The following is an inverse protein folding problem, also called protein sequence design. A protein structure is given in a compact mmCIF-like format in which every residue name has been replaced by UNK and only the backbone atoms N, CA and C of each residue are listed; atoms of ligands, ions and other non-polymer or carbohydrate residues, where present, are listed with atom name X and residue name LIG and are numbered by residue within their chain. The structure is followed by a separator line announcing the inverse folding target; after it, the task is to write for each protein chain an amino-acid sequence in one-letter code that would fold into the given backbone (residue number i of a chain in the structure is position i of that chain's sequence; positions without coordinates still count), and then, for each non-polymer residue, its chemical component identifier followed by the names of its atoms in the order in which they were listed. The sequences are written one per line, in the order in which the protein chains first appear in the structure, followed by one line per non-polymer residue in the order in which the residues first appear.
data_IF_200726321538
#
_entry.id   IF_200726321538
#
_cell.length_a   1.000
_cell.length_b   1.000
_cell.length_c   1.000
_cell.angle_alpha   90.00
_cell.angle_beta   90.00
_cell.angle_gamma   90.00
#
_symmetry.space_group_name_H-M   'P 1'
#
loop_
_entity.id
_entity.type
_entity.pdbx_description
1 polymer ?
#
# COMPACT_ATOMS: atom_id res chain seq x y z
N UNK A 1 -14.88 -39.73 -39.94
CA UNK A 1 -15.73 -38.06 -39.65
C UNK A 1 -15.90 -38.16 -38.48
N UNK A 2 -14.81 -37.47 -37.88
CA UNK A 2 -14.97 -37.42 -36.54
C UNK A 2 -15.53 -35.58 -36.62
N UNK A 3 -16.17 -35.22 -35.87
CA UNK A 3 -16.88 -33.53 -35.56
C UNK A 3 -15.69 -33.13 -33.95
N UNK A 4 -15.61 -32.03 -34.76
CA UNK A 4 -14.95 -30.86 -33.38
C UNK A 4 -15.91 -30.08 -33.08
N UNK A 5 -16.45 -30.33 -32.15
CA UNK A 5 -17.63 -29.21 -31.14
C UNK A 5 -16.48 -28.43 -30.13
N UNK A 6 -16.24 -27.40 -30.95
CA UNK A 6 -15.60 -26.21 -30.23
C UNK A 6 -16.42 -26.07 -28.87
N UNK A 7 -16.04 -25.99 -27.84
CA UNK A 7 -16.63 -25.25 -26.54
C UNK A 7 -15.96 -24.02 -26.40
N UNK A 8 -16.75 -23.03 -26.45
CA UNK A 8 -16.75 -21.48 -26.02
C UNK A 8 -16.43 -21.63 -24.73
N UNK A 9 -14.98 -21.24 -24.57
CA UNK A 9 -15.20 -20.89 -22.65
C UNK A 9 -15.87 -19.60 -22.48
N UNK A 10 -16.90 -19.51 -21.59
CA UNK A 10 -17.22 -18.49 -21.06
C UNK A 10 -16.80 -17.70 -20.22
N UNK A 11 -15.60 -16.30 -20.24
CA UNK A 11 -15.93 -16.06 -18.61
C UNK A 11 -16.77 -15.44 -18.05
N UNK A 12 -17.61 -15.88 -16.71
CA UNK A 12 -18.00 -15.49 -15.80
C UNK A 12 -17.92 -14.38 -15.14
N UNK A 13 -17.80 -13.21 -14.72
CA UNK A 13 -17.34 -12.27 -14.21
C UNK A 13 -18.75 -12.43 -13.13
N UNK A 14 -18.44 -12.85 -12.17
CA UNK A 14 -19.44 -12.04 -10.67
C UNK A 14 -18.46 -11.33 -9.36
N UNK A 15 -18.76 -9.94 -9.18
CA UNK A 15 -18.52 -9.62 -8.41
C UNK A 15 -17.08 -9.99 -7.18
N UNK A 16 -15.98 -9.87 -7.93
CA UNK A 16 -14.90 -10.48 -6.85
C UNK A 16 -14.12 -11.54 -7.07
N UNK A 17 -14.85 -12.44 -7.70
CA UNK A 17 -13.86 -14.15 -8.03
C UNK A 17 -13.37 -14.31 -9.12
N UNK A 18 -11.82 -14.75 -9.65
CA UNK A 18 -11.97 -15.40 -10.56
C UNK A 18 -11.59 -16.98 -9.99
N UNK A 19 -13.01 -17.69 -10.70
CA UNK A 19 -12.73 -19.01 -10.98
C UNK A 19 -11.45 -19.95 -11.89
N UNK A 20 -10.90 -20.15 -11.12
CA UNK A 20 -9.28 -20.87 -11.65
C UNK A 20 -10.03 -21.92 -12.49
N UNK A 21 -9.58 -22.55 -13.69
CA UNK A 21 -9.49 -23.74 -14.52
C UNK A 21 -8.64 -24.82 -14.19
N UNK A 22 -9.73 -26.03 -13.92
CA UNK A 22 -9.08 -27.73 -14.29
C UNK A 22 -8.24 -27.68 -14.94
N UNK A 23 -6.54 -27.73 -14.88
CA UNK A 23 -6.11 -28.48 -15.84
C UNK A 23 -5.90 -30.17 -15.54
N UNK A 24 -5.93 -31.15 -16.26
CA UNK A 24 -5.22 -32.51 -16.01
C UNK A 24 -4.49 -32.77 -15.32
N UNK A 25 -3.45 -32.22 -14.91
CA UNK A 25 -2.31 -32.15 -14.20
C UNK A 25 -2.57 -31.45 -12.46
N UNK A 26 -2.68 -32.11 -11.93
CA UNK A 26 -2.35 -32.25 -10.53
C UNK A 26 -2.49 -31.43 -9.53
N UNK A 27 -2.21 -30.17 -10.01
CA UNK A 27 -1.34 -28.92 -8.93
C UNK A 27 -2.93 -27.62 -9.01
N UNK A 28 -3.51 -28.14 -8.35
CA UNK A 28 -4.16 -26.36 -7.41
C UNK A 28 -3.08 -26.07 -7.23
N UNK A 29 -2.64 -24.71 -7.76
CA UNK A 29 -1.69 -24.21 -7.68
C UNK A 29 -2.80 -23.09 -7.12
N UNK A 30 -2.75 -23.14 -5.42
CA UNK A 30 -3.54 -22.27 -4.39
C UNK A 30 -3.19 -20.65 -5.27
N UNK A 31 -4.71 -20.02 -6.26
CA UNK A 31 -4.29 -18.67 -6.09
C UNK A 31 -4.38 -18.16 -4.83
N UNK A 32 -3.28 -17.28 -4.58
CA UNK A 32 -3.51 -16.79 -2.89
C UNK A 32 -4.28 -15.32 -3.43
N UNK A 33 -5.67 -15.41 -3.18
CA UNK A 33 -7.03 -14.31 -3.29
C UNK A 33 -6.41 -13.30 -2.47
N UNK A 34 -5.74 -11.66 -3.25
CA UNK A 34 -5.14 -10.57 -2.76
C UNK A 34 -6.04 -9.73 -2.74
N UNK A 35 -7.67 -9.50 -1.88
CA UNK A 35 -8.29 -8.57 -1.54
C UNK A 35 -7.24 -6.84 -0.87
N UNK A 36 -7.49 -6.51 -2.15
CA UNK A 36 -7.46 -4.54 -1.48
C UNK A 36 -8.67 -3.81 -1.21
N UNK A 37 -8.86 -4.02 0.25
CA UNK A 37 -10.10 -2.51 0.15
C UNK A 37 -9.54 -1.65 1.39
N UNK A 38 -10.80 -0.84 1.50
CA UNK A 38 -10.71 -0.22 2.68
C UNK A 38 -10.33 -0.48 3.99
N UNK A 39 -9.72 0.22 4.29
CA UNK A 39 -9.86 -0.29 6.14
C UNK A 39 -10.95 -0.51 6.84
N UNK A 40 -11.61 -1.06 7.75
CA UNK A 40 -12.60 -0.96 8.50
C UNK A 40 -12.41 -0.27 10.04
N UNK A 41 -13.70 0.54 10.44
CA UNK A 41 -13.34 1.22 12.05
C UNK A 41 -12.98 0.19 13.11
N UNK A 42 -13.19 -1.15 13.08
CA UNK A 42 -12.69 -1.97 14.09
C UNK A 42 -10.97 -2.53 13.66
N UNK A 43 -10.62 -2.08 12.84
CA UNK A 43 -9.25 -2.62 12.27
C UNK A 43 -8.31 -1.38 12.12
N UNK A 44 -8.47 -0.45 12.65
CA UNK A 44 -7.61 0.80 12.52
C UNK A 44 -6.85 1.02 13.34
N UNK A 45 -6.92 -0.05 14.77
CA UNK A 45 -5.62 -0.46 15.63
C UNK A 45 -4.83 -1.01 15.01
N UNK A 46 -4.92 -1.17 14.26
CA UNK A 46 -3.66 -2.05 13.32
C UNK A 46 -2.77 -1.52 12.55
N UNK A 47 -2.92 -0.18 12.79
CA UNK A 47 -2.17 0.70 11.80
C UNK A 47 -0.96 1.18 12.79
N UNK A 48 -1.11 0.67 13.99
CA UNK A 48 0.32 1.00 14.96
C UNK A 48 1.34 -0.30 14.54
N UNK A 49 0.91 -1.79 14.51
CA UNK A 49 1.41 -2.22 13.89
C UNK A 49 2.19 -2.58 12.31
N UNK A 50 1.80 -1.39 11.50
CA UNK A 50 1.81 -1.33 10.18
C UNK A 50 2.74 0.15 10.33
N UNK A 51 2.76 1.17 11.31
CA UNK A 51 3.51 1.81 11.45
C UNK A 51 4.97 1.76 11.95
N UNK A 52 5.14 0.39 12.76
CA UNK A 52 6.12 -0.03 13.05
C UNK A 52 6.65 -0.61 11.84
N UNK A 53 6.62 -1.46 11.11
CA UNK A 53 7.05 -1.90 9.64
C UNK A 53 7.24 -1.40 8.27
N UNK A 54 6.63 0.22 8.92
CA UNK A 54 7.23 1.36 8.42
C UNK A 54 8.35 1.67 8.45
N UNK A 55 8.48 1.56 9.80
CA UNK A 55 10.47 1.92 9.88
C UNK A 55 11.04 0.95 9.08
N UNK A 56 12.28 1.96 8.28
CA UNK A 56 13.16 1.67 7.79
C UNK A 56 14.50 1.27 8.39
N UNK A 57 14.90 -0.11 8.30
CA UNK A 57 16.27 -0.57 9.33
C UNK A 57 17.34 -0.98 8.40
N UNK A 58 18.28 -0.66 8.84
CA UNK A 58 19.52 -0.95 7.26
C UNK A 58 19.74 -2.48 7.68
N UNK A 59 20.14 -2.90 6.95
CA UNK A 59 20.68 -4.27 6.98
C UNK A 59 21.84 -4.13 8.34
N UNK A 60 22.03 -5.26 9.10
CA UNK A 60 23.06 -5.18 10.08
C UNK A 60 22.49 -4.27 11.10
N UNK A 61 21.59 -3.49 11.21
CA UNK A 61 21.42 -2.96 12.66
C UNK A 61 19.73 -3.58 13.17
N UNK A 62 19.80 -3.52 14.39
CA UNK A 62 19.05 -4.05 15.02
C UNK A 62 17.89 -3.27 15.19
N UNK A 63 16.61 -3.86 14.65
CA UNK A 63 15.42 -3.15 15.36
C UNK A 63 15.02 -2.63 16.68
N UNK A 64 14.47 -1.71 16.57
CA UNK A 64 14.07 -0.12 18.19
C UNK A 64 12.95 -1.22 18.81
N UNK A 65 12.72 -1.13 19.71
CA UNK A 65 11.67 -1.68 20.34
C UNK A 65 10.55 -1.32 19.96
N UNK A 66 9.45 -1.94 19.76
CA UNK A 66 8.02 -1.84 19.84
C UNK A 66 7.56 -0.29 20.29
N UNK A 67 8.08 -0.22 21.66
CA UNK A 67 7.59 1.25 22.30
C UNK A 67 8.10 2.32 21.46
N UNK A 68 9.03 2.79 20.74
CA UNK A 68 9.57 3.38 19.57
C UNK A 68 8.19 4.34 19.08
N UNK A 69 7.11 3.40 18.59
CA UNK A 69 5.47 4.11 17.89
C UNK A 69 5.02 4.72 18.85
N UNK A 70 5.55 4.95 20.16
CA UNK A 70 4.98 5.69 20.73
C UNK A 70 5.64 7.55 21.09
N UNK A 71 6.81 7.86 20.38
CA UNK A 71 7.34 8.83 19.84
C UNK A 71 6.07 9.80 19.20
N UNK A 72 5.85 10.60 19.61
CA UNK A 72 4.81 12.11 19.09
C UNK A 72 5.50 11.88 17.69
N UNK A 73 6.47 12.49 17.26
CA UNK A 73 6.68 12.44 15.79
C UNK A 73 6.23 11.29 14.98
N UNK A 74 6.55 9.92 15.09
CA UNK A 74 5.45 8.80 14.56
C UNK A 74 4.05 8.95 15.23
N UNK A 75 3.45 8.99 15.97
CA UNK A 75 2.40 8.85 16.51
C UNK A 75 1.53 10.15 15.64
N UNK A 76 1.82 10.96 14.85
CA UNK A 76 1.06 11.95 13.92
C UNK A 76 0.16 10.78 12.83
N UNK A 77 0.93 9.69 12.14
CA UNK A 77 0.17 8.87 11.44
C UNK A 77 -0.75 8.34 11.50
N UNK A 78 -1.21 7.99 12.74
CA UNK A 78 -1.78 6.66 13.63
C UNK A 78 -3.00 7.49 14.56
N UNK A 79 -2.00 8.57 15.32
CA UNK A 79 -3.17 8.90 16.20
C UNK A 79 -4.48 9.18 15.83
N UNK A 80 -5.56 8.89 16.17
CA UNK A 80 -6.55 9.77 16.26
C UNK A 80 -7.30 9.23 14.71
N UNK A 81 -6.33 8.17 13.85
CA UNK A 81 -6.95 7.57 12.60
C UNK A 81 -8.56 7.19 12.07
N UNK A 82 -9.28 8.01 11.30
CA UNK A 82 -9.80 7.94 10.61
C UNK A 82 -11.34 8.95 11.57
N UNK A 83 -10.76 10.00 12.36
CA UNK A 83 -11.44 10.84 12.51
C UNK A 83 -11.33 12.30 11.53
N UNK A 84 -10.29 12.86 11.00
CA UNK A 84 -10.05 13.75 9.95
C UNK A 84 -10.86 13.59 8.77
N UNK A 85 -11.29 14.69 7.80
CA UNK A 85 -12.26 14.20 6.36
C UNK A 85 -10.93 13.60 5.58
N UNK A 86 -9.88 13.89 5.75
CA UNK A 86 -8.85 13.43 4.68
C UNK A 86 -8.13 11.94 5.11
N UNK A 87 -8.50 11.68 6.08
CA UNK A 87 -7.61 9.65 6.40
C UNK A 87 -8.18 8.71 5.12
N UNK A 88 -7.37 8.16 4.84
CA UNK A 88 -7.73 7.21 3.64
C UNK A 88 -6.66 6.25 3.87
N UNK A 89 -7.52 5.15 4.03
CA UNK A 89 -6.32 3.75 4.40
C UNK A 89 -7.24 2.66 3.20
N UNK A 90 -6.40 2.08 2.70
CA UNK A 90 -6.18 0.90 2.37
C UNK A 90 -5.74 -0.20 2.52
N UNK A 91 -6.47 -1.88 2.60
CA UNK A 91 -5.32 -2.96 3.46
C UNK A 91 -5.37 -3.87 2.67
N UNK A 92 -4.47 -4.76 2.31
CA UNK A 92 -4.25 -6.06 1.21
C UNK A 92 -4.90 -7.23 2.79
N UNK A 93 -5.52 -7.81 2.18
CA UNK A 93 -6.01 -9.43 2.83
C UNK A 93 -5.31 -10.54 1.98
N UNK A 94 -4.80 -11.54 2.54
CA UNK A 94 -4.33 -12.44 1.83
C UNK A 94 -4.79 -13.69 2.49
N UNK A 95 -5.63 -14.39 2.16
CA UNK A 95 -6.49 -15.68 2.96
C UNK A 95 -7.32 -15.49 4.81
N UNK A 96 -8.22 -13.76 4.15
CA UNK A 96 -8.42 -13.48 5.23
C UNK A 96 -7.91 -12.58 6.43
N UNK A 97 -6.50 -12.78 5.85
CA UNK A 97 -5.62 -11.92 6.83
C UNK A 97 -5.00 -10.58 6.47
N UNK A 98 -5.48 -9.56 7.40
CA UNK A 98 -4.79 -8.29 6.98
C UNK A 98 -3.16 -8.52 6.93
N UNK A 99 -2.40 -8.07 5.79
CA UNK A 99 -1.19 -8.42 5.37
C UNK A 99 0.00 -7.06 5.28
N UNK A 100 -0.56 -6.06 4.78
CA UNK A 100 -0.13 -4.43 4.84
C UNK A 100 -1.33 -4.07 4.84
N UNK A 101 -0.82 -2.10 4.76
CA UNK A 101 -1.42 -1.13 4.92
C UNK A 101 -1.06 -0.13 3.99
N UNK A 102 -2.06 1.10 3.30
CA UNK A 102 -1.36 2.16 2.19
C UNK A 102 -2.54 3.15 2.98
N UNK A 103 -1.77 4.19 3.81
CA UNK A 103 -2.45 5.20 4.29
C UNK A 103 -1.96 6.56 4.00
N UNK A 104 -2.93 7.42 4.12
CA UNK A 104 -2.96 8.65 3.78
C UNK A 104 -3.31 9.60 4.96
N UNK A 105 -2.58 10.91 5.24
CA UNK A 105 -3.39 11.98 6.35
C UNK A 105 -2.75 13.27 5.76
N UNK A 106 -3.35 14.40 5.77
CA UNK A 106 -2.81 15.33 6.18
C UNK A 106 -2.60 16.54 7.23
N UNK A 107 -0.92 16.20 7.03
CA UNK A 107 0.21 16.06 8.59
C UNK A 107 1.28 16.69 8.42
N UNK A 108 1.85 17.20 9.74
CA UNK A 108 3.02 17.78 9.55
C UNK A 108 4.12 16.88 10.05
N UNK A 109 4.20 16.34 8.76
CA UNK A 109 5.57 14.97 8.64
C UNK A 109 6.98 15.22 8.32
N UNK A 110 7.67 14.12 7.98
CA UNK A 110 8.50 14.26 7.20
C UNK A 110 8.54 14.07 5.57
N UNK A 111 7.26 13.66 5.15
CA UNK A 111 7.00 13.92 3.70
C UNK A 111 5.56 15.20 3.71
N UNK A 112 5.66 16.05 4.74
CA UNK A 112 5.18 16.95 4.21
C UNK A 112 5.27 18.33 3.49
N UNK A 113 4.84 18.94 2.05
CA UNK A 113 5.45 19.60 1.48
C UNK A 113 4.81 21.10 1.34
N UNK A 114 3.53 21.03 1.64
CA UNK A 114 2.31 21.75 2.08
C UNK A 114 1.16 21.61 2.48
N UNK A 115 0.03 22.24 2.63
CA UNK A 115 -1.43 22.37 3.94
C UNK A 115 -2.18 21.84 2.44
N UNK A 116 -3.04 20.76 3.22
CA UNK A 116 -3.87 20.17 2.08
C UNK A 116 -3.31 19.09 0.99
N UNK A 117 -1.99 18.81 1.07
CA UNK A 117 -1.37 18.10 0.70
C UNK A 117 -1.55 16.73 1.46
N UNK A 118 -1.86 15.45 1.15
CA UNK A 118 -2.05 14.82 1.84
C UNK A 118 -0.21 13.62 2.24
N UNK A 119 0.21 12.79 2.94
CA UNK A 119 1.43 12.60 3.24
C UNK A 119 1.30 10.95 3.00
N UNK A 120 2.06 10.17 2.55
CA UNK A 120 1.53 8.85 2.00
C UNK A 120 2.61 7.78 3.19
N UNK A 121 1.91 6.80 3.73
CA UNK A 121 2.67 5.74 4.01
C UNK A 121 2.19 4.52 3.74
N UNK A 122 3.51 3.58 4.03
CA UNK A 122 2.97 2.21 3.69
C UNK A 122 4.14 0.67 4.17
N UNK A 123 3.49 -0.14 4.26
CA UNK A 123 3.69 -1.32 4.82
C UNK A 123 3.41 -2.66 5.02
N UNK A 124 4.43 -3.70 4.72
CA UNK A 124 3.40 -5.03 4.46
C UNK A 124 4.73 -5.66 6.07
N UNK A 125 3.74 -6.76 6.74
CA UNK A 125 4.61 -7.86 7.29
C UNK A 125 5.66 -8.37 6.85
N UNK A 126 7.03 -8.43 7.00
CA UNK A 126 7.98 -9.34 6.69
C UNK A 126 8.19 -10.05 5.05
N UNK A 127 6.79 -11.12 5.52
CA UNK A 127 6.43 -12.18 4.85
C UNK A 127 6.23 -11.95 3.45
N UNK A 128 5.02 -11.23 3.51
CA UNK A 128 4.55 -10.82 2.31
C UNK A 128 4.88 -9.46 1.39
N UNK A 129 6.45 -9.47 1.62
CA UNK A 129 7.17 -8.28 0.95
C UNK A 129 7.15 -9.04 -0.19
N UNK A 130 7.84 -8.24 -1.49
CA UNK A 130 8.61 -8.42 -2.67
C UNK A 130 7.60 -9.64 -3.67
N UNK A 131 6.25 -9.44 -3.20
CA UNK A 131 5.14 -10.63 -3.90
C UNK A 131 4.32 -9.75 -4.78
N UNK A 132 4.25 -8.31 -5.17
CA UNK A 132 3.78 -7.38 -5.44
C UNK A 132 2.71 -6.55 -4.45
N UNK A 133 2.40 -6.96 -3.97
CA UNK A 133 1.40 -6.42 -2.73
C UNK A 133 1.63 -5.00 -2.83
N UNK A 134 2.48 -4.31 -2.52
CA UNK A 134 3.05 -3.00 -2.21
C UNK A 134 2.35 -2.33 -3.33
N UNK A 135 3.26 -2.74 -4.46
CA UNK A 135 3.10 -2.15 -5.99
C UNK A 135 1.32 -2.25 -5.73
N UNK A 136 0.64 -2.73 -5.87
CA UNK A 136 -0.95 -2.84 -5.91
C UNK A 136 -1.48 -1.99 -5.16
N UNK A 137 -1.29 -1.91 -3.57
CA UNK A 137 -1.46 -1.22 -2.57
C UNK A 137 -1.39 0.17 -3.07
N UNK A 138 -0.46 0.68 -3.67
CA UNK A 138 0.33 1.85 -3.67
C UNK A 138 -0.76 2.69 -5.09
N UNK A 139 -1.07 1.86 -6.11
CA UNK A 139 -1.72 2.22 -7.40
C UNK A 139 -3.16 2.02 -7.04
N UNK A 140 -3.74 0.98 -5.73
CA UNK A 140 -5.06 1.57 -6.01
C UNK A 140 -4.97 2.86 -4.80
N UNK A 141 -4.17 3.39 -3.92
CA UNK A 141 -4.35 4.08 -3.32
C UNK A 141 -4.06 5.85 -3.94
N UNK A 142 -3.70 5.69 -5.06
CA UNK A 142 -3.47 6.93 -5.75
C UNK A 142 -4.42 7.00 -6.71
N UNK A 143 -4.97 5.97 -7.21
CA UNK A 143 -6.45 6.00 -8.24
C UNK A 143 -7.45 6.70 -6.95
N UNK A 144 -8.12 5.82 -5.63
CA UNK A 144 -8.49 6.60 -4.87
C UNK A 144 -8.28 7.84 -4.68
N UNK A 145 -6.96 8.54 -4.43
CA UNK A 145 -6.96 9.85 -4.14
C UNK A 145 -6.91 11.10 -5.44
N UNK A 146 -6.58 10.32 -6.75
CA UNK A 146 -7.50 10.61 -7.81
C UNK A 146 -9.28 10.78 -7.97
N UNK A 147 -9.38 9.78 -7.64
CA UNK A 147 -11.16 10.03 -7.63
C UNK A 147 -11.55 10.90 -6.46
N UNK A 148 -10.89 11.13 -5.31
CA UNK A 148 -10.88 12.66 -3.96
C UNK A 148 -10.68 13.61 -4.72
N UNK A 149 -10.14 13.60 -5.94
CA UNK A 149 -9.80 15.19 -5.89
C UNK A 149 -8.45 15.74 -6.06
N UNK A 150 -7.68 15.38 -5.05
CA UNK A 150 -6.55 15.28 -4.41
C UNK A 150 -5.38 16.02 -5.76
N UNK A 151 -4.91 16.77 -5.63
CA UNK A 151 -3.99 17.58 -6.58
C UNK A 151 -2.74 16.69 -6.70
N UNK A 152 -2.01 15.92 -6.01
CA UNK A 152 -0.79 15.36 -5.31
C UNK A 152 -0.68 14.98 -3.69
N UNK A 153 0.36 13.56 -3.65
CA UNK A 153 0.58 13.58 -2.93
C UNK A 153 1.85 13.11 -2.45
N UNK A 154 2.49 13.33 -1.27
CA UNK A 154 3.95 13.18 -1.27
C UNK A 154 4.57 11.89 -0.02
N UNK A 155 5.74 11.79 0.15
CA UNK A 155 6.22 10.81 1.22
C UNK A 155 7.47 11.17 1.40
N UNK A 156 7.75 10.64 2.61
CA UNK A 156 9.84 10.46 2.84
C UNK A 156 9.73 9.18 2.75
N UNK A 157 10.73 9.09 1.98
CA UNK A 157 11.92 7.55 1.64
C UNK A 157 13.43 8.02 2.00
N UNK A 158 13.76 7.19 3.01
CA UNK A 158 15.51 6.90 3.26
C UNK A 158 16.05 6.63 1.99
N UNK A 159 17.45 7.08 1.25
CA UNK A 159 17.51 6.41 0.51
C UNK A 159 18.02 5.40 0.37
N UNK A 160 18.58 4.46 1.59
CA UNK A 160 19.02 3.00 1.30
C UNK A 160 17.55 2.12 1.32
N UNK A 161 16.75 3.01 1.14
CA UNK A 161 15.57 1.62 1.04
C UNK A 161 15.20 1.66 -0.32
N UNK A 162 14.63 -0.12 -0.74
CA UNK A 162 14.72 -0.44 -1.71
C UNK A 162 13.43 0.07 -2.54
N UNK A 163 12.22 0.40 -1.76
CA UNK A 163 10.90 1.10 -1.63
C UNK A 163 10.84 2.49 -2.90
N UNK A 164 12.42 3.07 -2.88
CA UNK A 164 12.24 3.90 -3.67
C UNK A 164 12.36 4.12 -4.85
N UNK A 165 12.47 2.79 -5.66
CA UNK A 165 12.30 2.30 -7.05
C UNK A 165 11.01 2.25 -7.33
N UNK A 166 10.09 1.36 -5.86
CA UNK A 166 8.71 0.78 -6.26
C UNK A 166 7.77 2.54 -6.53
N UNK A 167 8.38 3.19 -5.73
CA UNK A 167 7.68 4.75 -5.64
C UNK A 167 7.74 5.88 -7.19
N UNK A 168 9.14 5.32 -7.61
CA UNK A 168 9.47 5.85 -8.95
C UNK A 168 8.72 5.32 -9.99
N UNK A 169 8.64 4.15 -9.97
CA UNK A 169 7.39 3.49 -11.32
C UNK A 169 6.54 3.59 -10.52
N UNK A 170 5.77 4.24 -9.57
CA UNK A 170 4.48 4.42 -9.49
C UNK A 170 4.68 5.97 -10.43
N UNK A 171 5.09 6.76 -10.11
CA UNK A 171 4.97 7.96 -10.84
C UNK A 171 5.44 9.51 -10.04
N UNK A 172 6.20 8.84 -8.78
CA UNK A 172 6.57 9.97 -7.65
C UNK A 172 8.16 10.51 -8.28
N UNK A 173 8.20 11.48 -7.92
CA UNK A 173 9.61 12.41 -8.09
C UNK A 173 10.08 12.76 -6.62
N UNK A 174 11.37 13.42 -7.20
CA UNK A 174 12.28 14.07 -5.76
C UNK A 174 12.12 15.20 -5.70
N UNK A 175 11.37 15.68 -4.86
CA UNK A 175 10.92 17.01 -4.82
C UNK A 175 12.16 17.34 -3.78
N UNK A 176 12.95 16.81 -2.80
CA UNK A 176 13.94 17.62 -2.44
C UNK A 176 14.74 16.36 -1.93
N UNK A 177 16.10 16.78 -1.60
CA UNK A 177 16.93 15.43 -1.27
C UNK A 177 17.63 15.77 0.34
N UNK A 178 18.09 15.11 1.26
CA UNK A 178 18.87 15.21 2.07
C UNK A 178 20.10 14.64 1.93
N UNK A 179 20.92 14.39 2.95
CA UNK A 179 21.76 13.47 3.63
C UNK A 179 21.46 11.95 3.72
N UNK A 180 20.06 11.52 4.27
CA UNK A 180 19.64 10.39 4.21
C UNK A 180 18.15 9.86 3.49
N UNK A 181 17.57 10.87 2.82
CA UNK A 181 16.07 10.26 2.92
C UNK A 181 15.70 11.06 1.46
N UNK A 182 14.60 10.99 0.92
CA UNK A 182 13.95 11.91 -0.31
C UNK A 182 12.95 12.33 0.14
N UNK A 183 12.62 13.39 0.15
CA UNK A 183 11.36 13.93 -0.36
C UNK A 183 10.54 13.91 -1.72
N UNK A 184 9.63 12.77 -1.90
CA UNK A 184 8.84 12.78 -3.01
C UNK A 184 7.32 13.51 -3.18
N UNK A 185 6.85 13.51 -4.74
CA UNK A 185 5.94 13.65 -4.39
C UNK A 185 5.09 13.11 -5.94
N UNK A 186 3.90 12.90 -5.83
CA UNK A 186 3.24 12.01 -7.03
C UNK A 186 2.29 13.12 -7.55
N UNK A 187 1.99 14.15 -8.97
CA UNK A 187 1.07 14.50 -9.18
C UNK A 187 -0.32 13.97 -9.51
N UNK A 188 -0.99 14.00 -9.12
CA UNK A 188 -2.50 13.26 -9.35
C UNK A 188 -2.89 13.68 -10.47
N UNK A 189 -2.84 14.50 -11.14
CA UNK A 189 -3.74 15.18 -12.18
C UNK A 189 -4.31 14.04 -13.15
N UNK A 190 -5.67 14.30 -13.10
CA UNK A 190 -6.69 14.04 -14.22
C UNK A 190 -6.30 14.34 -15.26
N UNK A 191 -6.37 13.27 -15.98
CA UNK A 191 -6.35 12.92 -17.47
C UNK A 191 -7.56 13.37 -18.38
#
# INVERSE_FOLDING_TARGET
MYNHTLYKQGLFRTKGYVLGYKTECGYLRSMKENLIREIRSEEITLLSDFLYEAIFIPEGVPAPPKSIIGNEDLQVYVRDFGKEADDRCLVAEVDGKIVGAVWTRVMNDYGHIADGIPSLAISLYKEYRHQGIGTELLREMLQLLRRDGYPQVSLSVQKANYAFRMYQKAGFEVLKETEEEYLMVCKLKNR
#
